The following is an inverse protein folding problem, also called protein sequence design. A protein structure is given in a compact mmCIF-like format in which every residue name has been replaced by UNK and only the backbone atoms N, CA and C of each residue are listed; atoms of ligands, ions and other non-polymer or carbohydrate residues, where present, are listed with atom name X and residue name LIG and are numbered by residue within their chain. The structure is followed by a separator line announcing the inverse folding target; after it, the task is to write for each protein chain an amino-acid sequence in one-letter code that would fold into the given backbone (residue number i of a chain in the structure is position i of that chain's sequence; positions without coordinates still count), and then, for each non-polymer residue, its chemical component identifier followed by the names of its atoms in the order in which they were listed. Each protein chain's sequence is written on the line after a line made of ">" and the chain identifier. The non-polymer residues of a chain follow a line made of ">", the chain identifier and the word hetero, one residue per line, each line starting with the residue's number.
data_IF_827951660511
#
_entry.id   IF_827951660511
#
_cell.length_a   1.000
_cell.length_b   1.000
_cell.length_c   1.000
_cell.angle_alpha   90.00
_cell.angle_beta   90.00
_cell.angle_gamma   90.00
#
_symmetry.space_group_name_H-M   'P 1'
#
loop_
_entity.id
_entity.type
_entity.pdbx_description
1 polymer ?
#
# COMPACT_ATOMS: atom_id res chain seq x y z
N UNK A 1 -12.06 -11.12 -39.50
CA UNK A 1 -11.12 -11.56 -38.47
C UNK A 1 -10.72 -9.83 -37.96
N UNK A 2 -10.80 -9.89 -36.77
CA UNK A 2 -10.14 -9.16 -35.98
C UNK A 2 -9.50 -7.81 -35.87
N UNK A 3 -10.07 -6.64 -34.38
CA UNK A 3 -9.29 -6.06 -34.35
C UNK A 3 -10.43 -5.21 -32.83
N UNK A 4 -10.91 -5.56 -32.68
CA UNK A 4 -11.62 -4.73 -31.48
C UNK A 4 -11.30 -5.68 -29.72
N UNK A 5 -10.40 -5.32 -30.05
CA UNK A 5 -9.85 -5.92 -28.13
C UNK A 5 -8.68 -5.81 -27.40
N UNK A 6 -8.30 -4.71 -27.30
CA UNK A 6 -7.41 -3.36 -26.56
C UNK A 6 -7.47 -2.24 -25.87
N UNK A 7 -8.59 -2.53 -25.60
CA UNK A 7 -8.99 -1.07 -24.02
C UNK A 7 -9.75 -1.48 -23.12
N UNK A 8 -9.27 -2.83 -22.75
CA UNK A 8 -10.38 -3.06 -21.37
C UNK A 8 -8.97 -3.50 -20.23
N UNK A 9 -8.43 -2.79 -19.33
CA UNK A 9 -7.77 -3.03 -18.08
C UNK A 9 -6.41 -3.80 -18.78
N UNK A 10 -4.84 -3.09 -18.68
CA UNK A 10 -3.86 -3.44 -18.76
C UNK A 10 -3.32 -4.24 -17.87
N UNK A 11 -4.31 -5.07 -16.93
CA UNK A 11 -3.79 -5.00 -15.64
C UNK A 11 -4.52 -6.72 -15.66
N UNK A 12 -3.18 -7.56 -15.42
CA UNK A 12 -3.61 -9.27 -15.30
C UNK A 12 -4.22 -9.43 -13.83
N UNK A 13 -5.27 -10.45 -13.67
CA UNK A 13 -6.12 -10.75 -12.13
C UNK A 13 -4.68 -11.22 -11.16
N UNK A 14 -3.67 -11.64 -11.88
CA UNK A 14 -2.33 -11.92 -11.07
C UNK A 14 -1.79 -10.68 -10.68
N UNK A 15 -1.61 -9.78 -11.42
CA UNK A 15 -0.97 -8.52 -11.21
C UNK A 15 -1.83 -7.70 -10.19
N UNK A 16 -3.19 -7.96 -10.02
CA UNK A 16 -4.62 -7.25 -9.31
C UNK A 16 -4.21 -7.95 -7.80
N UNK A 17 -4.17 -9.00 -7.83
CA UNK A 17 -3.73 -9.68 -6.41
C UNK A 17 -2.27 -9.71 -5.56
N UNK A 18 -1.52 -9.00 -6.49
CA UNK A 18 -0.34 -9.07 -6.60
C UNK A 18 -0.32 -7.39 -5.19
N UNK A 19 -1.25 -6.73 -6.21
CA UNK A 19 -0.74 -5.11 -5.83
C UNK A 19 -1.96 -5.07 -4.47
N UNK A 20 -2.93 -5.69 -4.36
CA UNK A 20 -3.83 -6.03 -3.39
C UNK A 20 -3.25 -6.35 -2.22
N UNK A 21 -2.10 -7.52 -2.24
CA UNK A 21 -1.30 -7.99 -1.16
C UNK A 21 -0.72 -6.97 -0.36
N UNK A 22 0.56 -6.24 -1.65
CA UNK A 22 1.12 -5.43 -1.14
C UNK A 22 0.78 -4.06 -0.41
N UNK A 23 -1.10 -3.52 -0.92
CA UNK A 23 -1.57 -2.26 -0.17
C UNK A 23 -1.98 -2.87 1.39
N UNK A 24 -2.33 -4.25 1.17
CA UNK A 24 -2.50 -4.94 2.61
C UNK A 24 -1.48 -4.91 3.53
N UNK A 25 -0.23 -4.97 3.00
CA UNK A 25 1.24 -5.08 3.81
C UNK A 25 1.64 -3.67 4.29
N UNK A 26 1.25 -2.82 3.14
CA UNK A 26 1.45 -1.13 3.78
C UNK A 26 0.43 -0.61 4.75
N UNK A 27 -0.60 -1.46 4.69
CA UNK A 27 -2.06 -0.90 5.79
C UNK A 27 -1.20 -1.66 6.56
N UNK A 28 -0.98 -2.56 7.02
CA UNK A 28 -0.60 -2.98 8.38
C UNK A 28 0.84 -2.22 8.85
N UNK A 29 1.76 -1.54 8.03
CA UNK A 29 3.12 -0.68 8.51
C UNK A 29 1.96 0.57 8.72
N UNK A 30 1.59 1.06 8.25
CA UNK A 30 0.93 2.27 8.75
C UNK A 30 -0.08 2.25 9.76
N UNK A 31 -0.82 1.27 10.35
CA UNK A 31 -1.78 1.14 11.53
C UNK A 31 -0.43 0.97 12.76
N UNK A 32 0.52 -0.29 12.42
CA UNK A 32 1.16 -0.02 13.81
C UNK A 32 1.93 1.09 13.78
N UNK A 33 2.46 1.86 12.50
CA UNK A 33 3.25 3.55 13.10
C UNK A 33 2.06 4.38 13.93
N UNK A 34 0.64 4.23 13.44
CA UNK A 34 -0.82 4.79 14.26
C UNK A 34 -0.47 4.60 15.45
N UNK A 35 -0.91 2.96 15.67
CA UNK A 35 -0.32 2.66 16.84
C UNK A 35 0.77 2.96 17.87
N UNK A 36 1.76 3.27 17.26
CA UNK A 36 2.88 3.56 18.21
C UNK A 36 2.94 4.76 18.42
N UNK A 37 2.40 5.60 17.50
CA UNK A 37 1.68 7.33 17.60
C UNK A 37 0.52 7.41 18.95
N UNK A 38 -0.60 6.71 19.19
CA UNK A 38 -1.36 6.54 19.53
C UNK A 38 -0.98 6.10 21.55
N UNK A 39 0.03 5.43 21.81
CA UNK A 39 0.76 4.64 22.78
C UNK A 39 1.21 5.75 23.35
N UNK A 40 2.43 6.14 22.22
CA UNK A 40 3.36 7.43 22.67
C UNK A 40 2.72 8.36 23.08
N UNK A 41 1.36 9.05 22.58
CA UNK A 41 0.07 10.34 22.98
C UNK A 41 -0.36 9.49 24.32
N UNK A 42 -0.87 8.73 24.67
CA UNK A 42 -0.86 8.42 25.43
C UNK A 42 0.44 7.97 27.08
N UNK A 43 1.12 8.98 27.20
CA UNK A 43 1.98 9.29 27.90
C UNK A 43 0.94 9.45 29.60
N UNK A 44 1.13 9.38 30.41
CA UNK A 44 0.75 8.90 31.96
C UNK A 44 0.37 10.33 31.83
N UNK A 45 -0.69 11.36 32.54
CA UNK A 45 -0.48 11.66 33.70
C UNK A 45 0.08 11.05 34.76
N UNK A 46 0.81 12.13 35.02
CA UNK A 46 1.66 11.94 36.79
C UNK A 46 0.64 11.44 37.34
N UNK A 47 -0.97 11.91 37.41
CA UNK A 47 -1.50 11.81 38.65
C UNK A 47 -3.07 10.61 38.18
N UNK A 48 -2.68 10.02 36.99
CA UNK A 48 -4.06 9.08 37.05
C UNK A 48 -3.05 7.47 36.52
N UNK A 49 -1.92 7.25 37.50
CA UNK A 49 -0.84 5.82 37.44
C UNK A 49 -1.91 4.86 38.16
N UNK A 50 -2.55 4.71 38.36
CA UNK A 50 -3.15 2.99 38.51
C UNK A 50 -1.86 2.19 37.86
N UNK A 51 -0.81 1.53 38.27
CA UNK A 51 0.28 0.98 38.27
C UNK A 51 0.27 -0.03 37.30
N UNK A 52 1.55 -0.70 36.96
CA UNK A 52 2.00 -1.37 36.32
C UNK A 52 0.75 -2.72 35.28
N UNK A 53 0.16 -3.10 36.42
CA UNK A 53 -1.00 -3.89 35.90
C UNK A 53 -2.08 -3.11 35.15
N UNK A 54 -2.57 -2.31 35.13
CA UNK A 54 -3.19 -1.48 34.13
C UNK A 54 -3.28 -0.92 32.90
N UNK A 55 -1.58 -0.24 33.41
CA UNK A 55 -0.88 -0.20 31.45
C UNK A 55 -0.73 -1.56 30.91
N UNK A 56 -0.50 -2.96 31.28
CA UNK A 56 -0.10 -3.94 31.10
C UNK A 56 -1.67 -4.28 30.54
N UNK A 57 -2.19 -4.07 31.43
CA UNK A 57 -3.93 -4.54 30.42
C UNK A 57 -4.42 -3.37 29.48
N UNK A 58 -4.31 -2.44 29.74
CA UNK A 58 -4.40 -1.26 28.72
C UNK A 58 -4.01 -1.42 27.25
N UNK A 59 -2.13 -1.97 27.26
CA UNK A 59 -1.38 -2.67 26.58
C UNK A 59 -1.90 -3.83 25.50
N UNK A 60 -2.66 -4.80 26.27
CA UNK A 60 -3.68 -6.10 25.82
C UNK A 60 -4.50 -5.43 25.11
N UNK A 61 -5.20 -4.43 25.76
CA UNK A 61 -6.62 -4.65 25.04
C UNK A 61 -6.36 -3.60 24.11
N UNK A 62 -5.73 -2.98 24.11
CA UNK A 62 -5.45 -2.16 22.42
C UNK A 62 -4.38 -3.02 21.56
N UNK A 63 -3.80 -3.98 21.68
CA UNK A 63 -3.85 -5.09 20.91
C UNK A 63 -4.97 -5.87 20.31
N UNK A 64 -5.74 -6.13 21.14
CA UNK A 64 -6.68 -7.60 20.81
C UNK A 64 -7.47 -6.53 20.14
N UNK A 65 -7.81 -5.06 20.58
CA UNK A 65 -8.76 -4.15 19.62
C UNK A 65 -7.87 -3.84 18.37
N UNK A 66 -6.64 -3.65 18.01
CA UNK A 66 -6.02 -3.78 16.83
C UNK A 66 -5.61 -4.78 15.99
N UNK A 67 -6.09 -5.96 16.56
CA UNK A 67 -5.93 -6.96 16.02
C UNK A 67 -6.83 -7.71 15.46
N UNK A 68 -8.15 -7.05 16.04
CA UNK A 68 -9.69 -7.51 15.85
C UNK A 68 -9.74 -6.45 14.56
N UNK A 69 -9.42 -5.02 14.26
CA UNK A 69 -9.87 -4.30 13.27
C UNK A 69 -8.52 -5.02 12.24
N UNK A 70 -7.83 -5.66 12.10
CA UNK A 70 -6.92 -5.88 11.17
C UNK A 70 -7.56 -7.22 10.78
N UNK A 71 -8.02 -8.11 11.89
CA UNK A 71 -8.70 -9.80 11.15
C UNK A 71 -9.83 -8.98 10.41
N UNK A 72 -10.39 -8.16 10.47
CA UNK A 72 -12.22 -7.83 9.90
C UNK A 72 -11.83 -7.36 8.49
N UNK A 73 -10.20 -7.16 8.27
CA UNK A 73 -10.33 -6.44 6.91
C UNK A 73 -9.15 -5.48 6.87
N UNK A 74 -8.91 -4.85 7.99
CA UNK A 74 -8.51 -3.94 8.10
C UNK A 74 -9.41 -2.22 8.64
N UNK A 75 -8.37 -1.20 8.37
CA UNK A 75 -9.63 0.02 8.51
C UNK A 75 -10.32 0.55 6.86
N UNK A 76 -9.82 -0.65 5.85
CA UNK A 76 -9.74 -0.22 4.26
C UNK A 76 -9.45 0.22 3.47
N UNK A 77 -8.35 0.95 4.35
CA UNK A 77 -7.14 1.89 3.56
C UNK A 77 -6.70 1.15 2.19
N UNK A 78 -6.15 -0.10 2.64
CA UNK A 78 -5.36 -0.67 1.40
C UNK A 78 -6.34 -0.68 -0.05
N UNK A 79 -7.99 -0.32 -0.08
CA UNK A 79 -8.43 -0.36 -1.08
C UNK A 79 -8.05 1.40 -2.04
N UNK A 80 -7.95 2.26 -1.04
CA UNK A 80 -7.55 3.27 -1.23
C UNK A 80 -6.06 3.67 -2.33
N UNK A 81 -4.90 2.95 -1.23
CA UNK A 81 -3.94 2.80 -1.28
C UNK A 81 -3.31 1.82 -2.92
N UNK A 82 -4.10 0.71 -2.80
CA UNK A 82 -3.98 -0.18 -4.47
C UNK A 82 -4.50 0.65 -5.91
N UNK A 83 -5.73 1.70 -5.73
CA UNK A 83 -5.98 3.02 -6.34
C UNK A 83 -4.32 3.78 -6.91
N UNK A 84 -3.92 4.37 -5.98
CA UNK A 84 -2.67 4.89 -5.92
C UNK A 84 -1.74 3.86 -6.20
N UNK A 85 -1.43 2.90 -6.05
CA UNK A 85 -0.06 2.41 -6.81
C UNK A 85 -0.48 1.99 -8.17
N UNK A 86 -1.97 1.31 -8.64
CA UNK A 86 -1.92 1.05 -9.70
C UNK A 86 -1.64 2.33 -10.91
N UNK A 87 -1.96 3.95 -9.88
CA UNK A 87 -1.44 4.92 -10.85
C UNK A 87 -0.26 5.19 -11.08
N UNK A 88 0.37 5.23 -9.64
CA UNK A 88 2.14 4.92 -10.07
C UNK A 88 2.69 3.96 -10.99
N UNK A 89 1.75 2.68 -10.60
CA UNK A 89 2.69 1.53 -12.25
C UNK A 89 2.27 2.04 -13.44
N UNK A 90 1.45 2.62 -13.84
CA UNK A 90 0.75 2.87 -14.93
C UNK A 90 1.45 4.18 -15.22
N UNK A 91 1.54 5.54 -14.22
CA UNK A 91 2.93 6.46 -14.98
C UNK A 91 3.96 5.92 -14.85
N UNK A 92 4.67 5.00 -14.24
CA UNK A 92 6.44 4.07 -14.86
C UNK A 92 6.32 3.49 -15.41
N UNK A 93 5.13 2.48 -16.10
CA UNK A 93 5.24 1.83 -17.12
C UNK A 93 4.63 3.22 -18.53
N UNK A 94 4.23 4.04 -18.41
CA UNK A 94 4.29 5.07 -19.44
C UNK A 94 5.96 5.55 -19.86
N UNK A 95 6.41 6.38 -19.10
CA UNK A 95 7.53 6.81 -18.60
C UNK A 95 8.57 5.35 -19.53
N UNK A 96 8.68 4.36 -19.18
CA UNK A 96 9.43 3.25 -19.86
C UNK A 96 8.98 3.09 -21.40
N UNK A 97 7.80 3.15 -21.78
CA UNK A 97 7.29 3.08 -23.36
C UNK A 97 8.07 4.12 -24.27
N UNK A 98 7.73 5.26 -23.42
CA UNK A 98 9.00 6.58 -24.09
C UNK A 98 10.58 6.53 -24.09
N UNK A 99 11.21 5.54 -23.46
CA UNK A 99 12.30 5.71 -23.24
C UNK A 99 12.81 4.14 -24.46
N UNK A 100 11.85 3.35 -24.60
CA UNK A 100 12.33 2.43 -25.68
C UNK A 100 11.87 2.97 -27.48
N UNK A 101 10.88 3.90 -27.54
CA UNK A 101 11.01 4.58 -29.08
C UNK A 101 11.73 5.12 -29.60
N UNK A 102 12.88 5.94 -28.86
CA UNK A 102 13.87 6.85 -29.13
C UNK A 102 14.98 6.26 -29.06
N UNK A 103 14.97 4.64 -28.64
CA UNK A 103 16.80 3.85 -28.95
C UNK A 103 16.52 3.27 -30.64
N UNK A 104 15.05 2.71 -30.88
CA UNK A 104 15.06 2.60 -32.49
C UNK A 104 15.05 3.11 -33.66
N UNK A 105 14.64 4.63 -32.95
CA UNK A 105 14.72 5.76 -34.41
C UNK A 105 16.19 6.00 -34.46
N UNK A 106 17.04 5.77 -33.87
CA UNK A 106 18.90 6.34 -33.79
C UNK A 106 19.89 5.75 -34.26
N UNK A 107 19.41 4.60 -34.66
CA UNK A 107 20.63 3.08 -34.80
C UNK A 107 20.48 3.20 -36.26
N UNK A 108 19.46 4.10 -37.17
CA UNK A 108 19.34 3.63 -38.81
C UNK A 108 20.16 4.28 -40.00
N UNK A 109 20.82 5.65 -39.39
CA UNK A 109 21.03 6.37 -39.93
C UNK A 109 22.70 6.63 -39.83
N UNK A 110 23.70 5.83 -40.36
CA UNK A 110 24.95 5.79 -40.89
C UNK A 110 25.55 4.94 -41.96
N UNK A 111 24.56 4.81 -43.04
CA UNK A 111 25.19 3.83 -44.14
C UNK A 111 25.49 5.01 -45.15
N UNK A 112 26.72 5.66 -45.31
CA UNK A 112 27.08 5.70 -46.60
C UNK A 112 28.63 6.06 -46.34
#
# INVERSE_FOLDING_TARGET
>A
MNAIDQTGSSLSPDQLLRIRTQAQDLEGVFLNMLTKEMFASIKSDENFGGGFGEETWRSMQAEQLANTMAQSGGVGIADDLMGQMIALQEAANASRGLTNSNIIASTGVYGK
#
